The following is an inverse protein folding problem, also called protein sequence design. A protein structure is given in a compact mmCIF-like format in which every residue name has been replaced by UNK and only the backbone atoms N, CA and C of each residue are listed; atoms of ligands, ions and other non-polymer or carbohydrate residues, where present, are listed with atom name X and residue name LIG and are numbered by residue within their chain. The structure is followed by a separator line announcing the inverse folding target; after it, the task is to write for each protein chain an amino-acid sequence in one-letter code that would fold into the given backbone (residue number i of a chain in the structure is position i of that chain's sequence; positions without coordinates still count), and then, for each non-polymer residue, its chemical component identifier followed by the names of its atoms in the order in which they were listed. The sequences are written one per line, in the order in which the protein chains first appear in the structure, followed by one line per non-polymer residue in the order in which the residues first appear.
data_IF_803338158076
#
_entry.id   IF_803338158076
#
_cell.length_a   1.000
_cell.length_b   1.000
_cell.length_c   1.000
_cell.angle_alpha   90.00
_cell.angle_beta   90.00
_cell.angle_gamma   90.00
#
_symmetry.space_group_name_H-M   'P 1'
#
loop_
_entity.id
_entity.type
_entity.pdbx_description
1 polymer ?
#
# COMPACT_ATOMS: atom_id res chain seq x y z
N UNK A 1 9.42 29.07 -1.29
CA UNK A 1 8.75 27.99 -2.22
C UNK A 1 7.40 27.51 -0.93
N UNK A 2 6.98 28.43 -0.71
CA UNK A 2 6.15 28.08 0.55
C UNK A 2 4.88 28.34 0.50
N UNK A 3 4.86 30.25 -0.48
CA UNK A 3 3.38 29.44 -1.26
C UNK A 3 2.66 28.76 -2.44
N UNK A 4 3.42 27.60 -2.61
CA UNK A 4 2.97 26.87 -3.88
C UNK A 4 2.44 25.52 -2.88
N UNK A 5 3.13 25.55 -2.13
CA UNK A 5 2.84 24.54 -0.64
C UNK A 5 1.69 25.02 -0.12
N UNK A 6 1.43 26.44 0.37
CA UNK A 6 0.13 26.53 0.60
C UNK A 6 -1.22 26.32 -0.39
N UNK A 7 -1.10 26.95 -1.68
CA UNK A 7 -1.75 27.03 -2.83
C UNK A 7 -2.43 25.24 -2.95
N UNK A 8 -1.57 24.70 -2.98
CA UNK A 8 -1.57 23.22 -2.92
C UNK A 8 -2.82 22.50 -2.39
N UNK A 9 -2.39 22.78 -0.85
CA UNK A 9 -3.30 22.30 0.12
C UNK A 9 -4.55 22.05 0.43
N UNK A 10 -5.27 22.91 -0.46
CA UNK A 10 -6.80 22.14 -0.36
C UNK A 10 -7.48 21.26 -1.52
N UNK A 11 -6.46 21.35 -2.60
CA UNK A 11 -6.25 20.16 -3.65
C UNK A 11 -5.71 18.89 -3.00
N UNK A 12 -5.10 18.72 -2.06
CA UNK A 12 -4.45 17.63 -1.31
C UNK A 12 -5.51 17.56 -0.01
N UNK A 13 -5.93 18.17 0.11
CA UNK A 13 -7.09 18.21 1.45
C UNK A 13 -8.46 17.31 0.67
N UNK A 14 -8.70 17.74 -0.73
CA UNK A 14 -9.73 16.72 -1.07
C UNK A 14 -9.47 15.87 -2.13
N UNK A 15 -8.02 15.65 -2.66
CA UNK A 15 -7.53 14.16 -2.82
C UNK A 15 -7.56 13.30 -1.30
N UNK A 16 -6.97 13.51 -0.61
CA UNK A 16 -7.21 13.04 0.83
C UNK A 16 -8.97 12.96 0.96
N UNK A 17 -9.63 13.47 1.16
CA UNK A 17 -10.90 13.09 1.21
C UNK A 17 -12.04 12.34 0.28
N UNK A 18 -11.28 12.43 -1.28
CA UNK A 18 -12.15 11.44 -2.28
C UNK A 18 -11.33 10.08 -1.43
N UNK A 19 -9.99 9.98 -1.47
CA UNK A 19 -9.49 8.78 -1.06
C UNK A 19 -9.89 8.32 0.44
N UNK A 20 -10.40 8.55 1.53
CA UNK A 20 -10.78 8.07 2.27
C UNK A 20 -11.89 8.15 2.71
N UNK A 21 -12.74 8.32 1.36
CA UNK A 21 -14.08 8.28 1.70
C UNK A 21 -14.33 6.56 0.62
N UNK A 22 -13.16 6.11 -0.14
CA UNK A 22 -13.46 5.06 -1.07
C UNK A 22 -12.62 3.93 -0.08
N UNK A 23 -11.55 4.17 1.13
CA UNK A 23 -11.06 3.59 1.71
C UNK A 23 -12.85 3.31 2.70
N UNK A 24 -13.01 4.04 3.31
CA UNK A 24 -14.27 3.91 4.49
C UNK A 24 -15.26 2.92 3.69
N UNK A 25 -16.26 3.20 2.42
CA UNK A 25 -16.81 2.25 1.79
C UNK A 25 -16.27 0.71 1.57
N UNK A 26 -15.16 0.60 1.08
CA UNK A 26 -14.55 -0.49 1.09
C UNK A 26 -14.17 -1.35 2.26
N UNK A 27 -13.89 -0.63 3.71
CA UNK A 27 -13.69 -1.43 4.56
C UNK A 27 -15.21 -2.01 5.12
N UNK A 28 -16.69 -0.77 5.35
CA UNK A 28 -17.88 -0.84 5.31
C UNK A 28 -18.52 -2.34 4.38
N UNK A 29 -17.94 -2.42 3.01
CA UNK A 29 -18.14 -3.62 2.11
C UNK A 29 -18.11 -4.86 2.78
N UNK A 30 -16.92 -4.56 3.61
CA UNK A 30 -16.21 -6.30 4.09
C UNK A 30 -17.13 -6.71 5.07
N UNK A 31 -17.09 -7.89 4.95
CA UNK A 31 -18.16 -8.68 6.31
C UNK A 31 -17.30 -8.93 7.47
N UNK A 32 -16.13 -8.56 7.28
CA UNK A 32 -15.42 -8.77 8.93
C UNK A 32 -14.35 -6.90 9.49
N UNK A 33 -13.63 -7.17 10.10
CA UNK A 33 -12.61 -6.16 10.09
C UNK A 33 -11.35 -6.04 9.34
N UNK A 34 -11.46 -5.26 8.39
CA UNK A 34 -10.16 -5.91 7.75
C UNK A 34 -9.35 -4.87 7.96
N UNK A 35 -8.08 -5.46 7.50
CA UNK A 35 -6.54 -4.81 7.96
C UNK A 35 -6.06 -4.36 6.70
N UNK A 36 -5.79 -2.53 6.34
CA UNK A 36 -6.07 -1.92 5.45
C UNK A 36 -4.40 -1.59 6.03
N UNK A 37 -3.79 -1.72 4.64
CA UNK A 37 -2.18 -1.08 4.25
C UNK A 37 -2.09 -0.04 3.78
N UNK A 38 -2.20 1.04 3.83
CA UNK A 38 -1.55 2.64 3.17
C UNK A 38 -0.59 3.02 2.73
N UNK A 39 0.30 2.45 1.37
CA UNK A 39 1.63 2.58 0.87
C UNK A 39 1.64 3.60 -0.43
N UNK A 40 2.81 3.66 -1.00
CA UNK A 40 2.74 4.11 -2.30
C UNK A 40 3.31 5.77 -1.88
N UNK A 41 3.70 6.38 -3.20
CA UNK A 41 4.14 7.79 -3.03
C UNK A 41 3.18 8.51 -2.97
N UNK A 42 2.11 8.55 -3.38
CA UNK A 42 0.80 9.26 -2.89
C UNK A 42 0.50 9.41 -0.97
N UNK A 43 0.62 8.19 -0.37
CA UNK A 43 0.53 7.78 0.70
C UNK A 43 1.72 8.93 1.67
N UNK A 44 2.69 8.91 0.96
CA UNK A 44 3.42 10.17 1.22
C UNK A 44 2.93 11.39 1.64
N UNK A 45 2.23 11.91 0.87
CA UNK A 45 2.03 13.26 0.40
C UNK A 45 0.49 13.53 1.29
N UNK A 46 -0.39 12.67 1.29
CA UNK A 46 -1.44 13.21 1.73
C UNK A 46 -1.63 12.13 3.17
N UNK A 47 -0.89 11.64 3.67
CA UNK A 47 -0.50 10.99 4.71
C UNK A 47 -1.53 11.56 6.29
N UNK A 48 -1.25 12.69 6.45
CA UNK A 48 -1.28 13.50 7.99
C UNK A 48 -3.05 13.79 7.80
N UNK A 49 -3.28 14.47 6.35
CA UNK A 49 -5.09 14.73 6.00
C UNK A 49 -5.20 13.53 6.32
N UNK A 50 -5.15 12.25 5.05
CA UNK A 50 -6.09 11.20 5.25
C UNK A 50 -6.26 10.60 6.65
N UNK A 51 -4.88 10.47 7.64
CA UNK A 51 -4.81 9.78 8.93
C UNK A 51 -6.32 10.61 9.79
N UNK A 52 -6.02 12.20 9.32
CA UNK A 52 -7.43 12.81 10.24
C UNK A 52 -8.56 12.48 10.18
N UNK A 53 -8.87 12.59 8.59
CA UNK A 53 -10.01 12.19 7.86
C UNK A 53 -10.91 10.83 8.91
N UNK A 54 -10.12 9.75 8.33
CA UNK A 54 -10.41 8.26 8.91
C UNK A 54 -10.57 8.76 10.19
N UNK A 55 -9.97 9.01 11.82
CA UNK A 55 -9.47 9.63 12.87
C UNK A 55 -10.86 9.90 13.35
N UNK A 56 -11.57 11.13 12.39
CA UNK A 56 -12.68 11.64 12.79
C UNK A 56 -14.19 10.68 12.49
N UNK A 57 -13.85 10.11 11.15
CA UNK A 57 -14.79 9.25 11.09
C UNK A 57 -14.81 7.92 12.17
N UNK A 58 -14.17 7.43 13.04
CA UNK A 58 -14.01 6.49 13.44
C UNK A 58 -13.43 5.48 12.59
N UNK A 59 -13.13 5.50 11.89
CA UNK A 59 -12.22 4.68 10.73
C UNK A 59 -10.79 3.96 10.55
N UNK A 60 -10.11 4.62 12.06
CA UNK A 60 -8.48 4.27 11.82
C UNK A 60 -7.84 2.72 12.38
N UNK A 61 -9.63 2.39 12.97
CA UNK A 61 -9.06 0.54 13.71
C UNK A 61 -8.83 0.00 12.31
N UNK A 62 -7.38 -1.02 12.63
CA UNK A 62 -7.08 -1.77 11.48
C UNK A 62 -6.13 -1.28 10.38
N UNK A 63 -6.33 0.61 10.04
CA UNK A 63 -5.62 1.25 9.31
C UNK A 63 -4.35 1.51 9.52
N UNK A 64 -3.58 0.79 8.62
CA UNK A 64 -1.40 0.38 8.95
C UNK A 64 -1.18 1.70 7.62
N UNK A 65 -0.30 2.60 8.42
CA UNK A 65 0.25 3.44 7.59
C UNK A 65 1.55 2.99 7.20
N UNK A 66 1.99 2.32 6.50
CA UNK A 66 3.40 1.49 6.20
C UNK A 66 4.37 2.17 6.46
N UNK A 67 5.37 1.97 6.89
CA UNK A 67 6.78 2.82 7.22
C UNK A 67 7.65 2.84 5.90
N UNK A 68 8.10 3.68 5.47
CA UNK A 68 8.98 3.83 4.01
C UNK A 68 7.83 3.23 3.32
N UNK A 69 7.17 4.33 2.86
CA UNK A 69 5.80 3.24 2.00
C UNK A 69 5.98 4.02 0.67
N UNK A 70 7.02 4.20 0.25
CA UNK A 70 7.70 4.68 -1.27
C UNK A 70 8.05 3.09 -2.08
N UNK A 71 9.06 2.58 -1.41
CA UNK A 71 9.27 1.26 -1.78
C UNK A 71 8.48 -0.25 -1.68
N UNK A 72 7.71 0.10 -0.92
CA UNK A 72 6.96 -1.33 -0.25
C UNK A 72 6.74 -2.25 -1.43
N UNK A 73 6.38 -2.29 -2.99
CA UNK A 73 6.70 -3.38 -3.61
C UNK A 73 7.47 -4.06 -4.17
N UNK A 74 8.99 -2.63 -4.28
CA UNK A 74 9.70 -3.23 -4.70
C UNK A 74 10.76 -3.96 -3.67
N UNK A 75 10.33 -4.04 -2.14
CA UNK A 75 11.06 -4.70 -1.60
C UNK A 75 9.90 -5.98 -1.11
N UNK A 76 8.55 -6.00 -1.27
CA UNK A 76 8.07 -7.46 -1.91
C UNK A 76 7.98 -7.97 -2.89
N UNK A 77 8.62 -7.61 -3.72
CA UNK A 77 9.32 -8.43 -4.92
C UNK A 77 10.85 -9.01 -4.19
N UNK A 78 11.92 -8.11 -3.77
CA UNK A 78 13.12 -8.51 -3.16
C UNK A 78 12.48 -9.67 -2.18
N UNK A 79 12.05 -9.71 -1.62
CA UNK A 79 11.72 -10.92 -0.48
C UNK A 79 11.06 -12.27 -1.23
N UNK A 80 10.05 -11.70 -2.28
CA UNK A 80 9.61 -13.01 -3.07
C UNK A 80 10.70 -13.12 -3.82
N UNK A 81 11.83 -12.30 -4.37
CA UNK A 81 13.09 -13.52 -4.62
C UNK A 81 13.67 -14.65 -4.12
N UNK A 82 13.70 -14.01 -2.76
CA UNK A 82 14.56 -15.40 -1.73
C UNK A 82 13.17 -16.59 -1.26
N UNK A 83 12.27 -16.74 -1.66
CA UNK A 83 11.25 -17.77 -1.49
C UNK A 83 11.38 -18.77 -2.37
N UNK A 84 10.71 -20.00 -1.74
CA UNK A 84 11.40 -21.71 -2.36
C UNK A 84 10.72 -21.28 -3.91
N UNK A 85 9.16 -21.20 -3.54
CA UNK A 85 7.99 -20.55 -4.63
C UNK A 85 8.61 -19.70 -5.60
N UNK A 86 9.88 -18.31 -5.60
CA UNK A 86 10.23 -18.02 -6.92
C UNK A 86 11.61 -18.69 -7.30
N UNK A 87 11.77 -19.52 -6.63
CA UNK A 87 12.75 -20.50 -7.07
C UNK A 87 12.14 -21.75 -7.58
N UNK A 88 11.07 -22.16 -7.66
CA UNK A 88 10.66 -22.97 -8.28
C UNK A 88 9.62 -22.66 -10.00
N UNK A 89 9.30 -21.57 -9.39
CA UNK A 89 9.28 -20.54 -10.24
C UNK A 89 10.15 -20.46 -11.54
N UNK A 90 11.46 -20.26 -11.40
CA UNK A 90 12.56 -19.79 -12.03
C UNK A 90 12.73 -20.81 -12.77
N UNK A 91 12.92 -21.63 -11.80
CA UNK A 91 13.51 -23.46 -12.58
C UNK A 91 12.63 -23.83 -13.76
N UNK A 92 11.21 -24.01 -13.61
CA UNK A 92 10.45 -24.36 -14.68
C UNK A 92 10.41 -23.02 -15.59
N UNK A 93 10.82 -21.71 -15.63
CA UNK A 93 10.87 -20.46 -16.56
C UNK A 93 12.50 -21.46 -17.62
N UNK A 94 13.26 -21.81 -16.86
CA UNK A 94 14.63 -21.71 -17.28
C UNK A 94 14.89 -23.55 -17.75
N UNK A 95 13.78 -23.79 -17.73
CA UNK A 95 13.64 -25.36 -18.60
C UNK A 95 14.66 -26.64 -17.62
N UNK A 96 14.68 -26.48 -16.36
CA UNK A 96 15.63 -27.21 -15.60
C UNK A 96 14.26 -28.65 -15.02
N UNK A 97 13.61 -28.95 -15.69
CA UNK A 97 13.47 -30.57 -15.31
C UNK A 97 14.53 -31.21 -14.76
N UNK A 98 14.45 -31.53 -13.47
CA UNK A 98 14.88 -32.17 -12.53
C UNK A 98 16.24 -33.28 -13.44
N UNK A 99 17.84 -32.75 -13.40
CA UNK A 99 18.65 -33.71 -14.14
C UNK A 99 18.64 -34.67 -12.99
N UNK A 100 18.13 -36.06 -12.94
CA UNK A 100 18.12 -37.16 -12.13
C UNK A 100 19.77 -37.41 -12.49
N UNK A 101 20.64 -37.09 -11.28
CA UNK A 101 21.84 -37.82 -11.47
C UNK A 101 21.12 -39.09 -11.38
N UNK A 102 21.43 -39.92 -12.25
CA UNK A 102 22.10 -41.47 -13.05
C UNK A 102 23.15 -41.25 -12.22
#
# INVERSE_FOLDING_TARGET
NTLLVEESQPALLGLAARVATDIINKIDDMKDDPYVFIYGGGAVIIKNSLKMILKQKGRLKNVIFVDNPLFTNARGLLVYTCSPKYREHKQKELGFTNLTIS
#
